data_IF_885901383572
#
_entry.id   IF_885901383572
#
_cell.length_a   1.000
_cell.length_b   1.000
_cell.length_c   1.000
_cell.angle_alpha   90.00
_cell.angle_beta   90.00
_cell.angle_gamma   90.00
#
_symmetry.space_group_name_H-M   'P 1'
#
loop_
_entity.id
_entity.type
_entity.pdbx_description
1 polymer ?
#
# COMPACT_ATOMS: atom_id res chain seq x y z
N UNK A 1 -15.11 4.37 5.50
CA UNK A 1 -13.78 3.87 4.61
C UNK A 1 -13.71 3.16 4.61
N UNK A 2 -12.88 2.38 3.76
CA UNK A 2 -12.82 0.83 3.94
C UNK A 2 -11.15 0.65 4.49
N UNK A 3 -10.73 -0.48 4.65
CA UNK A 3 -9.30 -0.58 5.03
C UNK A 3 -8.23 -0.16 4.02
N UNK A 4 -9.01 -0.69 2.60
CA UNK A 4 -7.93 -0.43 1.57
C UNK A 4 -8.10 0.80 1.40
N UNK A 5 -8.84 1.71 1.50
CA UNK A 5 -9.03 2.88 1.00
C UNK A 5 -8.20 3.67 2.04
N UNK A 6 -8.18 3.28 3.09
CA UNK A 6 -7.51 4.16 3.84
C UNK A 6 -5.83 4.23 4.17
N UNK A 7 -5.75 2.87 4.10
CA UNK A 7 -4.16 2.51 3.11
C UNK A 7 -3.57 3.13 2.16
N UNK A 8 -4.45 3.38 1.57
CA UNK A 8 -4.36 4.23 -0.31
C UNK A 8 -3.22 5.50 0.42
N UNK A 9 -4.66 5.82 1.06
CA UNK A 9 -4.53 7.34 1.23
C UNK A 9 -3.29 7.31 2.13
N UNK A 10 -3.34 6.88 3.11
CA UNK A 10 -1.99 6.98 4.37
C UNK A 10 -0.36 6.59 3.44
N UNK A 11 -0.48 6.08 2.06
CA UNK A 11 0.53 5.33 1.71
C UNK A 11 1.22 6.58 1.07
N UNK A 12 0.35 7.14 -0.08
CA UNK A 12 0.25 8.14 -0.76
C UNK A 12 0.86 9.58 -0.28
N UNK A 13 0.38 9.60 0.65
CA UNK A 13 0.76 10.69 1.59
C UNK A 13 1.87 11.18 2.23
N UNK A 14 2.63 9.72 2.73
CA UNK A 14 3.60 9.31 3.05
C UNK A 14 4.92 9.38 1.93
N UNK A 15 4.38 8.99 0.80
CA UNK A 15 5.17 9.20 -0.26
C UNK A 15 5.37 10.34 -0.92
N UNK A 16 4.62 11.58 -0.39
CA UNK A 16 4.63 12.63 -1.10
C UNK A 16 3.88 12.98 -2.15
N UNK A 17 3.22 11.91 -2.74
CA UNK A 17 2.25 12.30 -3.95
C UNK A 17 1.28 12.45 -4.02
N UNK A 18 0.80 13.38 -4.92
CA UNK A 18 -0.65 13.98 -5.20
C UNK A 18 -1.30 12.62 -6.01
N UNK A 19 -2.14 12.61 -6.09
CA UNK A 19 -3.54 11.76 -6.34
C UNK A 19 -3.26 11.79 -7.48
N UNK A 20 -3.29 13.07 -8.98
CA UNK A 20 -2.60 12.65 -9.88
C UNK A 20 -1.34 12.14 -10.16
N UNK A 21 -0.48 12.49 -9.68
CA UNK A 21 1.13 11.92 -9.74
C UNK A 21 1.07 10.28 -9.70
N UNK A 22 -0.02 9.67 -8.29
CA UNK A 22 0.38 8.32 -8.10
C UNK A 22 -0.52 7.98 -9.54
N UNK A 23 -1.92 8.41 -9.77
CA UNK A 23 -2.84 7.96 -10.93
C UNK A 23 -1.82 7.81 -11.77
N UNK A 24 -0.65 8.65 -12.66
CA UNK A 24 -0.25 8.77 -14.12
C UNK A 24 0.99 7.22 -13.82
N UNK A 25 1.48 7.41 -12.44
CA UNK A 25 2.54 6.31 -12.36
C UNK A 25 2.22 5.18 -12.19
N UNK A 26 0.70 4.62 -12.06
CA UNK A 26 0.12 3.50 -12.30
C UNK A 26 -0.26 3.23 -13.77
N UNK A 27 -0.29 3.66 -14.31
CA UNK A 27 -0.66 3.99 -16.18
C UNK A 27 -2.46 4.10 -15.99
N UNK A 28 -2.77 5.57 -14.90
CA UNK A 28 -4.24 6.06 -15.08
C UNK A 28 -3.82 6.79 -16.23
N UNK A 29 -4.54 7.29 -16.94
CA UNK A 29 -4.99 8.31 -18.10
C UNK A 29 -4.97 10.19 -17.67
N UNK A 30 -3.96 11.05 -17.49
CA UNK A 30 -3.72 11.59 -16.96
C UNK A 30 -5.05 12.74 -16.77
N UNK A 31 -5.68 12.68 -17.58
CA UNK A 31 -7.64 13.60 -17.55
C UNK A 31 -7.70 12.74 -16.70
N UNK A 32 -8.34 11.73 -16.24
CA UNK A 32 -8.54 10.89 -15.18
C UNK A 32 -7.82 10.31 -13.94
N UNK A 33 -7.09 10.73 -13.88
CA UNK A 33 -6.11 10.33 -12.83
C UNK A 33 -6.55 11.10 -11.52
N UNK A 34 -6.42 11.98 -11.16
CA UNK A 34 -6.74 12.54 -9.97
C UNK A 34 -8.14 12.19 -9.22
N UNK A 35 -9.08 12.08 -10.30
CA UNK A 35 -10.30 11.77 -10.44
C UNK A 35 -10.89 10.71 -9.87
N UNK A 36 -10.14 9.68 -10.38
CA UNK A 36 -10.23 7.89 -9.93
C UNK A 36 -9.59 7.84 -8.97
N UNK A 37 -8.40 8.33 -8.86
CA UNK A 37 -7.65 8.49 -7.07
C UNK A 37 -8.33 8.36 -6.05
N UNK A 38 -9.13 9.94 -6.03
CA UNK A 38 -10.32 9.97 -5.16
C UNK A 38 -11.18 8.87 -4.97
N UNK A 39 -11.09 8.21 -6.01
CA UNK A 39 -12.66 7.70 -5.77
C UNK A 39 -12.47 6.36 -4.89
N UNK A 40 -10.81 6.01 -5.04
CA UNK A 40 -10.49 5.13 -4.46
C UNK A 40 -10.13 5.63 -2.79
N UNK A 41 -9.82 6.57 -2.45
CA UNK A 41 -9.51 6.80 -1.51
C UNK A 41 -10.76 7.13 -0.52
N UNK A 42 -11.54 7.43 -1.31
CA UNK A 42 -13.27 7.87 -0.28
C UNK A 42 -13.75 6.40 -0.39
N UNK A 43 -13.29 5.00 -1.24
CA UNK A 43 -14.29 3.95 -0.93
C UNK A 43 -15.15 3.51 -1.78
N UNK A 44 -15.37 4.98 -2.58
CA UNK A 44 -16.73 5.11 -4.07
C UNK A 44 -16.40 3.68 -5.26
N UNK A 45 -14.72 3.56 -5.54
CA UNK A 45 -14.80 2.51 -6.06
C UNK A 45 -13.01 1.72 -5.67
N UNK A 46 -13.28 1.06 -5.94
CA UNK A 46 -12.68 -0.49 -5.14
C UNK A 46 -11.44 -1.08 -6.17
N UNK A 47 -10.64 -0.49 -6.34
CA UNK A 47 -9.80 -1.16 -7.12
C UNK A 47 -9.09 -2.89 -7.47
N UNK A 48 -9.24 -3.42 -8.30
CA UNK A 48 -8.96 -4.81 -8.36
C UNK A 48 -7.49 -5.32 -7.96
N UNK A 49 -7.09 -6.63 -7.48
CA UNK A 49 -6.02 -6.82 -7.17
C UNK A 49 -5.17 -6.72 -8.07
N UNK A 50 -4.86 -6.76 -9.31
CA UNK A 50 -4.04 -6.26 -10.17
C UNK A 50 -3.61 -4.64 -10.32
N UNK A 51 -4.65 -3.70 -9.97
CA UNK A 51 -4.38 -2.43 -9.35
C UNK A 51 -3.66 -2.35 -8.24
N UNK A 52 -4.49 -2.85 -7.24
CA UNK A 52 -3.47 -2.84 -5.71
C UNK A 52 -1.77 -3.28 -5.79
N UNK A 53 -1.83 -4.44 -6.93
CA UNK A 53 -0.63 -5.16 -6.95
C UNK A 53 0.52 -4.09 -7.66
N UNK A 54 0.05 -2.88 -8.49
CA UNK A 54 0.93 -1.73 -9.34
C UNK A 54 1.06 -0.75 -7.83
N UNK A 55 0.09 -0.31 -7.60
CA UNK A 55 0.37 0.48 -6.27
C UNK A 55 0.98 0.09 -5.74
N UNK A 56 1.09 -0.77 -5.20
CA UNK A 56 2.02 -1.63 -3.81
C UNK A 56 3.50 -1.47 -4.81
N UNK A 57 3.82 -1.70 -6.01
CA UNK A 57 4.96 -1.97 -6.32
C UNK A 57 5.68 0.03 -6.64
N UNK A 58 4.50 0.67 -6.55
CA UNK A 58 5.06 2.35 -7.34
C UNK A 58 5.78 2.82 -5.91
N UNK A 59 4.51 2.42 -5.04
CA UNK A 59 5.21 2.92 -2.99
C UNK A 59 5.89 2.06 -2.48
N UNK A 60 6.50 0.92 -2.66
CA UNK A 60 7.22 0.46 -2.06
C UNK A 60 7.06 -0.54 -1.30
N UNK A 61 5.88 -1.30 -1.30
CA UNK A 61 4.88 -1.80 -0.23
C UNK A 61 4.57 -3.44 -0.83
N UNK A 62 4.42 -4.27 -0.01
CA UNK A 62 3.38 -5.48 -0.38
C UNK A 62 2.25 -5.20 -0.71
N UNK A 63 1.43 -5.86 -1.35
CA UNK A 63 0.08 -5.53 -1.33
C UNK A 63 -0.38 -6.18 -0.14
N UNK A 64 -0.25 -6.90 0.62
CA UNK A 64 -0.94 -7.13 1.71
C UNK A 64 -1.34 -5.76 2.96
N UNK A 65 -0.27 -4.93 2.88
CA UNK A 65 -0.20 -4.10 3.27
C UNK A 65 -1.25 -3.09 3.16
N UNK A 66 -2.22 -3.23 1.98
CA UNK A 66 -3.34 -2.19 1.41
C UNK A 66 -4.58 -3.01 2.31
N UNK A 67 -4.25 -4.47 3.29
CA UNK A 67 -5.80 -5.32 3.79
C UNK A 67 -4.93 -5.46 5.11
N UNK A 68 -4.42 -4.52 5.39
CA UNK A 68 -3.94 -5.09 7.05
C UNK A 68 -5.26 -3.73 7.67
N UNK A 69 -5.89 -4.61 8.24
CA UNK A 69 -6.70 -3.84 9.18
C UNK A 69 -6.13 -3.05 10.69
N UNK A 70 -5.38 -3.93 11.34
CA UNK A 70 -4.56 -3.05 12.37
C UNK A 70 -3.21 -2.25 12.24
N UNK A 71 -3.32 -1.05 12.67
CA UNK A 71 -2.38 -0.63 12.15
C UNK A 71 -0.85 -1.37 12.63
N UNK A 72 -0.50 -1.54 13.59
CA UNK A 72 0.43 -2.83 13.94
C UNK A 72 0.73 -3.48 12.84
N UNK A 73 -0.11 -4.21 12.52
CA UNK A 73 0.26 -4.99 11.44
C UNK A 73 0.66 -4.64 9.78
N UNK A 74 -0.16 -3.41 9.60
CA UNK A 74 0.51 -2.51 8.60
C UNK A 74 1.70 -1.84 8.72
N UNK A 75 2.10 -1.99 9.30
CA UNK A 75 3.42 -1.26 10.48
C UNK A 75 4.74 -2.66 9.88
N UNK A 76 4.88 -2.89 10.69
CA UNK A 76 5.62 -4.65 10.34
C UNK A 76 5.77 -5.46 9.08
N UNK A 77 3.89 -5.64 8.01
CA UNK A 77 4.35 -5.78 6.68
C UNK A 77 5.14 -4.79 5.96
N UNK A 78 5.22 -3.14 6.03
CA UNK A 78 5.95 -1.92 5.62
C UNK A 78 7.65 -2.69 6.16
N UNK A 79 8.14 -2.40 7.04
CA UNK A 79 8.99 -2.95 7.92
C UNK A 79 9.95 -4.69 7.35
N UNK A 80 8.87 -5.31 6.88
CA UNK A 80 9.22 -6.58 6.55
C UNK A 80 9.67 -6.56 5.45
N UNK A 81 9.09 -5.89 4.52
CA UNK A 81 9.16 -5.49 3.03
C UNK A 81 10.65 -4.92 2.48
N UNK A 82 10.81 -3.82 3.57
CA UNK A 82 11.91 -3.26 3.33
C UNK A 82 13.24 -4.36 3.66
N UNK A 83 13.07 -5.18 4.32
CA UNK A 83 14.49 -6.24 4.64
C UNK A 83 14.92 -6.85 3.73
N UNK A 84 16.48 -7.05 3.69
CA UNK A 84 16.98 -7.84 3.42
C UNK A 84 16.70 -9.22 3.19
N UNK A 85 16.94 -10.72 2.44
CA UNK A 85 16.59 -12.43 2.60
C UNK A 85 17.08 -12.42 4.48
N UNK A 86 18.15 -11.95 4.64
CA UNK A 86 18.46 -12.33 5.97
C UNK A 86 18.22 -11.68 7.42
N UNK A 87 17.72 -10.49 6.92
CA UNK A 87 16.50 -9.50 7.96
C UNK A 87 15.08 -10.15 8.13
N UNK A 88 14.79 -10.57 7.01
CA UNK A 88 13.24 -11.25 6.97
C UNK A 88 13.20 -12.81 8.07
N UNK A 89 14.91 -13.50 7.90
CA UNK A 89 14.92 -14.39 8.36
C UNK A 89 15.02 -14.29 9.93
N UNK A 90 15.44 -13.62 10.21
CA UNK A 90 15.94 -13.08 11.76
C UNK A 90 14.79 -12.64 12.35
N UNK A 91 13.69 -11.91 11.70
CA UNK A 91 12.48 -11.42 12.01
C UNK A 91 11.49 -12.25 12.45
N UNK A 92 11.63 -13.36 11.39
CA UNK A 92 10.39 -14.54 11.65
C UNK A 92 11.15 -15.50 12.31
N UNK A 93 12.56 -15.72 12.96
CA UNK A 93 12.70 -16.50 14.06
C UNK A 93 12.64 -15.65 15.14
N UNK A 94 12.40 -14.42 15.49
CA UNK A 94 12.12 -13.75 16.90
C UNK A 94 10.66 -14.02 16.95
N UNK A 95 9.44 -13.84 16.02
CA UNK A 95 8.30 -13.62 15.75
C UNK A 95 8.02 -15.33 16.55
N UNK A 96 9.02 -16.27 15.95
CA UNK A 96 8.22 -17.47 16.62
C UNK A 96 8.80 -17.72 18.17
N UNK A 97 9.99 -17.35 18.15
CA UNK A 97 10.62 -17.36 19.59
C UNK A 97 9.11 -16.70 20.97
N UNK A 98 8.62 -15.79 20.42
CA UNK A 98 8.51 -14.98 21.13
C UNK A 98 6.58 -15.58 21.10
N UNK A 99 6.22 -16.21 20.60
CA UNK A 99 4.85 -17.02 20.12
C UNK A 99 4.70 -18.22 20.84
#
# INVERSE_FOLDING_TARGET
MSTLSKRLREARLRAKLSQEQLGIRIGIDPASASARMNRYELGKRVPDLELVEKLAAELGLPAAYFYAVGDDEAELLQQFHRLNAEGKRQLLGLAADLG
#
